data_IF_548929678079
#
_entry.id   IF_548929678079
#
_cell.length_a   1.000
_cell.length_b   1.000
_cell.length_c   1.000
_cell.angle_alpha   90.00
_cell.angle_beta   90.00
_cell.angle_gamma   90.00
#
_symmetry.space_group_name_H-M   'P 1'
#
loop_
_entity.id
_entity.type
_entity.pdbx_description
1 polymer ?
#
# COMPACT_ATOMS: atom_id res chain seq x y z
N UNK A 1 -33.44 -49.47 41.23
CA UNK A 1 -32.72 -49.49 39.91
C UNK A 1 -33.50 -47.97 38.97
N UNK A 2 -34.41 -48.71 38.72
CA UNK A 2 -35.15 -47.70 37.70
C UNK A 2 -35.89 -46.44 38.04
N UNK A 3 -35.76 -46.20 39.96
CA UNK A 3 -36.58 -44.99 39.91
C UNK A 3 -35.29 -43.68 40.35
N UNK A 4 -34.39 -44.41 40.44
CA UNK A 4 -32.90 -43.27 40.55
C UNK A 4 -32.00 -43.14 38.95
N UNK A 5 -32.48 -44.02 37.88
CA UNK A 5 -32.03 -43.62 36.93
C UNK A 5 -32.87 -42.32 36.35
N UNK A 6 -34.27 -42.39 36.62
CA UNK A 6 -35.29 -40.96 36.43
C UNK A 6 -34.90 -39.91 37.28
N UNK A 7 -34.51 -40.05 38.22
CA UNK A 7 -34.08 -38.51 39.22
C UNK A 7 -32.67 -38.22 38.86
N UNK A 8 -31.58 -39.13 38.05
CA UNK A 8 -30.39 -38.58 37.53
C UNK A 8 -30.95 -38.03 35.92
N UNK A 9 -31.50 -38.50 35.45
CA UNK A 9 -31.93 -38.03 33.67
C UNK A 9 -32.53 -36.71 34.76
N UNK A 10 -33.80 -36.46 35.44
CA UNK A 10 -34.27 -35.32 35.89
C UNK A 10 -32.75 -34.03 36.28
N UNK A 11 -32.05 -34.50 37.03
CA UNK A 11 -30.90 -33.69 37.38
C UNK A 11 -29.86 -33.56 36.34
N UNK A 12 -29.87 -34.14 35.39
CA UNK A 12 -28.97 -33.75 33.87
C UNK A 12 -29.80 -32.55 33.20
N UNK A 13 -30.73 -32.72 33.09
CA UNK A 13 -31.95 -31.79 32.07
C UNK A 13 -31.98 -30.16 32.55
N UNK A 14 -31.93 -30.50 34.43
CA UNK A 14 -31.89 -29.24 35.15
C UNK A 14 -30.59 -28.60 35.00
N UNK A 15 -29.46 -28.95 34.97
CA UNK A 15 -27.75 -28.93 35.07
C UNK A 15 -28.16 -28.47 33.26
N UNK A 16 -28.59 -28.61 32.31
CA UNK A 16 -28.15 -28.12 30.98
C UNK A 16 -29.17 -27.13 30.72
N UNK A 17 -30.83 -26.42 31.18
CA UNK A 17 -30.90 -25.17 31.49
C UNK A 17 -30.73 -24.50 31.47
N UNK A 18 -29.61 -25.03 33.12
CA UNK A 18 -28.84 -23.49 33.70
C UNK A 18 -27.75 -23.04 33.06
N UNK A 19 -27.29 -23.49 31.89
CA UNK A 19 -26.12 -23.05 31.04
C UNK A 19 -26.94 -22.12 29.78
N UNK A 20 -27.95 -22.20 29.64
CA UNK A 20 -28.01 -21.13 28.74
C UNK A 20 -28.80 -19.83 29.41
N UNK A 21 -28.46 -19.57 30.46
CA UNK A 21 -28.93 -18.29 31.03
C UNK A 21 -27.41 -17.25 31.51
N UNK A 22 -26.42 -17.80 31.33
CA UNK A 22 -25.23 -17.30 31.07
C UNK A 22 -24.40 -16.52 30.21
N UNK A 23 -25.18 -16.74 28.99
CA UNK A 23 -24.92 -15.60 27.46
C UNK A 23 -25.29 -14.50 27.71
N UNK A 24 -25.19 -13.43 27.95
CA UNK A 24 -25.97 -12.14 27.93
C UNK A 24 -25.74 -11.41 28.69
N UNK A 25 -24.42 -10.80 28.16
CA UNK A 25 -24.15 -9.42 28.18
C UNK A 25 -22.86 -9.64 27.40
N UNK A 26 -21.94 -10.08 26.44
CA UNK A 26 -21.59 -9.18 25.43
C UNK A 26 -21.67 -7.89 25.61
N UNK A 27 -20.68 -6.79 25.91
CA UNK A 27 -21.26 -5.49 25.48
C UNK A 27 -20.75 -5.54 23.89
N UNK A 28 -22.14 -4.70 23.27
CA UNK A 28 -22.12 -4.40 22.36
C UNK A 28 -20.54 -3.62 22.09
N UNK A 29 -20.15 -3.87 20.80
CA UNK A 29 -19.31 -3.24 20.14
C UNK A 29 -18.99 -2.20 20.11
N UNK A 30 -18.03 -1.49 20.01
CA UNK A 30 -17.58 -0.40 20.66
C UNK A 30 -17.66 0.28 19.35
N UNK A 31 -18.35 1.14 18.94
CA UNK A 31 -17.99 1.72 16.92
C UNK A 31 -16.79 2.20 17.31
N UNK A 32 -16.28 1.34 16.06
CA UNK A 32 -14.85 1.55 15.83
C UNK A 32 -14.90 3.60 15.34
N UNK A 33 -13.94 4.32 16.38
CA UNK A 33 -13.63 5.34 15.62
C UNK A 33 -13.80 5.89 14.52
N UNK A 34 -14.52 6.67 14.39
CA UNK A 34 -14.72 6.94 12.78
C UNK A 34 -13.68 7.95 12.34
N UNK A 35 -12.96 7.62 11.26
CA UNK A 35 -11.67 7.78 10.96
C UNK A 35 -11.80 9.49 11.00
N UNK A 36 -10.33 10.00 11.35
CA UNK A 36 -10.67 11.50 11.72
C UNK A 36 -10.38 11.74 10.21
N UNK A 37 -11.43 13.15 9.74
CA UNK A 37 -11.10 13.60 8.77
C UNK A 37 -9.14 13.48 8.13
N UNK A 38 -9.25 13.18 7.38
CA UNK A 38 -7.67 13.03 6.26
C UNK A 38 -7.73 14.69 5.99
N UNK A 39 -6.83 15.59 6.77
CA UNK A 39 -6.84 16.70 5.84
C UNK A 39 -6.90 17.12 4.73
N UNK A 40 -8.18 17.96 4.11
CA UNK A 40 -7.10 18.03 2.68
C UNK A 40 -6.53 18.18 1.99
N UNK A 41 -5.95 17.75 1.40
CA UNK A 41 -4.03 17.94 0.33
C UNK A 41 -4.37 19.40 -0.25
N UNK A 42 -3.53 20.10 -0.17
CA UNK A 42 -3.89 21.01 -1.34
C UNK A 42 -2.46 21.34 -2.21
N UNK A 43 -2.97 21.45 -3.64
CA UNK A 43 -1.69 22.02 -4.47
C UNK A 43 -1.62 23.16 -4.34
N UNK A 44 -0.47 23.78 -5.07
CA UNK A 44 1.04 22.61 -4.90
C UNK A 44 1.43 22.07 -3.70
N UNK A 45 1.80 21.27 -3.62
CA UNK A 45 2.38 20.80 -2.55
C UNK A 45 3.99 20.30 -2.54
N UNK A 46 4.78 21.04 -1.63
CA UNK A 46 6.27 20.96 -1.63
C UNK A 46 6.78 19.44 -0.72
N UNK A 47 7.59 18.56 -1.14
CA UNK A 47 7.59 17.61 -0.81
C UNK A 47 9.02 17.20 -0.39
N UNK A 48 9.90 16.73 0.82
CA UNK A 48 11.40 16.71 1.09
C UNK A 48 11.52 15.17 0.59
N UNK A 49 12.28 15.10 -0.55
CA UNK A 49 12.48 13.40 -0.71
C UNK A 49 13.17 12.95 0.10
N UNK A 50 14.28 11.58 0.00
CA UNK A 50 15.41 10.89 1.38
C UNK A 50 16.22 11.56 0.70
N UNK A 51 16.45 12.18 -0.65
CA UNK A 51 17.85 12.39 -0.83
C UNK A 51 17.85 14.33 -0.46
N UNK A 52 17.11 14.63 0.56
CA UNK A 52 17.29 16.11 0.89
C UNK A 52 16.86 16.90 -0.35
N UNK A 53 16.17 16.50 -1.65
CA UNK A 53 15.93 18.03 -2.42
C UNK A 53 13.98 18.18 -2.03
N UNK A 54 13.97 19.41 -2.43
CA UNK A 54 12.18 20.00 -2.50
C UNK A 54 11.87 19.55 -3.72
N UNK A 55 10.81 18.94 -3.66
CA UNK A 55 10.17 18.44 -4.78
C UNK A 55 8.45 19.00 -4.98
N UNK A 56 8.13 19.57 -6.03
CA UNK A 56 7.36 20.36 -5.85
C UNK A 56 6.05 19.63 -6.69
N UNK A 57 4.99 19.45 -6.52
CA UNK A 57 3.87 18.65 -7.34
C UNK A 57 2.85 19.93 -7.15
N UNK A 58 2.26 20.21 -8.64
CA UNK A 58 1.62 21.05 -9.08
C UNK A 58 0.16 20.27 -8.96
N UNK A 59 -0.38 19.72 -9.13
CA UNK A 59 -1.40 18.95 -9.19
C UNK A 59 -1.19 17.60 -8.19
N UNK A 60 -2.32 16.87 -8.24
CA UNK A 60 -2.31 15.33 -7.64
C UNK A 60 -1.58 14.68 -8.66
N UNK A 61 -0.65 13.86 -8.82
CA UNK A 61 -0.05 12.84 -9.76
C UNK A 61 -1.34 11.79 -10.28
N UNK A 62 -1.43 11.56 -11.45
CA UNK A 62 -2.34 10.39 -12.25
C UNK A 62 -1.45 9.91 -12.97
N UNK A 63 -0.18 9.79 -13.44
CA UNK A 63 0.40 9.25 -13.89
C UNK A 63 1.92 8.56 -13.11
N UNK A 64 2.12 7.50 -12.46
CA UNK A 64 3.17 7.68 -11.93
C UNK A 64 4.00 6.49 -11.93
N UNK A 65 5.34 6.21 -12.73
CA UNK A 65 6.28 5.46 -12.41
C UNK A 65 7.27 5.01 -11.98
N UNK A 66 6.87 4.20 -11.61
CA UNK A 66 8.23 3.62 -10.42
C UNK A 66 9.49 2.63 -11.21
N UNK A 67 10.42 3.14 -10.55
CA UNK A 67 11.55 2.56 -11.42
C UNK A 67 12.21 1.73 -9.95
N UNK A 68 11.55 1.30 -9.05
CA UNK A 68 12.11 0.49 -7.88
C UNK A 68 10.91 -0.35 -7.42
N UNK A 69 11.28 -1.95 -7.09
CA UNK A 69 10.18 -2.52 -6.30
C UNK A 69 9.90 -2.03 -5.26
N UNK A 70 10.23 -1.33 -4.05
CA UNK A 70 9.97 -0.74 -2.85
C UNK A 70 8.82 -0.08 -3.15
N UNK A 71 9.06 0.62 -3.88
CA UNK A 71 7.97 1.83 -4.07
C UNK A 71 6.58 1.37 -4.78
N UNK A 72 7.23 0.90 -5.97
CA UNK A 72 5.64 -0.22 -6.62
C UNK A 72 4.70 -0.73 -5.77
N UNK A 73 5.57 -1.56 -4.83
CA UNK A 73 4.98 -2.16 -3.68
C UNK A 73 3.95 -1.06 -2.67
N UNK A 74 4.73 -0.37 -2.70
CA UNK A 74 4.25 1.16 -1.42
C UNK A 74 3.08 1.84 -2.49
N UNK A 75 3.24 1.80 -3.64
CA UNK A 75 1.57 1.81 -4.46
C UNK A 75 0.65 1.07 -4.96
N UNK A 76 1.13 -0.34 -4.71
CA UNK A 76 0.21 -0.88 -4.55
C UNK A 76 -0.99 -1.02 -3.38
N UNK A 77 0.09 -0.78 -1.97
CA UNK A 77 -0.35 -0.91 -0.64
C UNK A 77 -1.50 0.22 -0.52
N UNK A 78 -1.09 1.52 -1.31
CA UNK A 78 -1.94 2.79 -1.02
C UNK A 78 -2.96 2.71 -2.20
N UNK A 79 -3.06 1.42 -2.57
CA UNK A 79 -4.15 1.77 -3.86
C UNK A 79 -4.11 2.69 -4.69
N UNK A 80 -2.84 3.08 -5.02
CA UNK A 80 -2.27 3.84 -6.26
C UNK A 80 -2.20 3.14 -7.72
N UNK A 81 -2.52 1.23 -7.71
CA UNK A 81 -2.26 0.69 -8.94
C UNK A 81 -2.41 1.37 -10.51
N UNK A 82 -3.77 1.95 -10.31
CA UNK A 82 -4.57 2.32 -11.61
C UNK A 82 -4.21 3.78 -11.98
N UNK A 83 -3.43 4.44 -11.20
CA UNK A 83 -2.20 5.36 -11.68
C UNK A 83 -0.91 5.22 -12.09
N UNK A 84 -0.78 4.10 -11.85
CA UNK A 84 0.88 3.72 -12.70
C UNK A 84 0.69 3.50 -14.14
N UNK A 85 1.57 4.05 -14.44
CA UNK A 85 2.08 3.92 -16.04
C UNK A 85 3.30 3.33 -16.55
N UNK A 86 3.89 3.02 -15.58
CA UNK A 86 5.51 2.14 -16.23
C UNK A 86 5.49 1.70 -14.65
N UNK A 87 6.81 0.77 -14.78
CA UNK A 87 6.77 -0.05 -13.47
C UNK A 87 8.40 -0.80 -13.96
N UNK A 88 9.43 -0.83 -12.65
CA UNK A 88 10.37 -1.87 -12.57
C UNK A 88 10.54 -3.16 -13.13
N UNK A 89 11.68 -3.37 -13.85
CA UNK A 89 12.07 -4.56 -14.34
C UNK A 89 11.73 -5.97 -13.22
N UNK A 90 11.51 -7.29 -13.97
CA UNK A 90 10.92 -8.35 -13.45
C UNK A 90 9.54 -8.56 -12.14
N UNK A 91 8.45 -7.51 -12.72
CA UNK A 91 7.62 -7.61 -12.06
C UNK A 91 6.65 -8.52 -12.49
N UNK A 92 6.69 -9.05 -13.47
CA UNK A 92 5.60 -10.33 -13.92
C UNK A 92 6.53 -12.04 -13.02
N UNK A 93 7.65 -11.00 -12.70
CA UNK A 93 8.23 -12.15 -11.72
C UNK A 93 8.01 -12.38 -10.26
N UNK A 94 7.37 -11.41 -9.67
CA UNK A 94 6.86 -10.90 -8.44
C UNK A 94 5.56 -11.48 -7.66
N UNK A 95 5.12 -12.43 -7.09
CA UNK A 95 3.52 -12.98 -7.14
C UNK A 95 3.43 -12.11 -6.32
N UNK A 96 3.25 -11.07 -5.70
CA UNK A 96 2.67 -10.21 -4.69
C UNK A 96 1.50 -9.56 -5.57
N UNK A 97 2.26 -8.86 -7.12
CA UNK A 97 1.74 -8.08 -7.88
C UNK A 97 0.65 -8.63 -8.69
N UNK A 98 1.12 -9.89 -9.02
CA UNK A 98 0.01 -10.82 -9.67
C UNK A 98 -1.51 -10.94 -8.91
N UNK A 99 -1.06 -11.07 -7.24
CA UNK A 99 -2.33 -11.35 -6.80
C UNK A 99 -2.88 -9.88 -6.43
N UNK A 100 -2.21 -8.64 -6.30
CA UNK A 100 -2.75 -7.48 -5.95
C UNK A 100 -3.38 -6.32 -6.80
N UNK A 101 -2.41 -6.73 -7.95
CA UNK A 101 -2.53 -5.53 -9.18
C UNK A 101 -1.75 -6.40 -10.46
N UNK A 102 -2.94 -7.54 -11.18
CA UNK A 102 -1.92 -8.32 -11.97
C UNK A 102 -1.98 -7.73 -13.48
N UNK A 103 -2.92 -6.25 -13.40
CA UNK A 103 -2.39 -5.26 -14.67
C UNK A 103 -1.27 -4.38 -14.56
N UNK A 104 -0.65 -4.37 -13.61
CA UNK A 104 1.26 -3.63 -13.62
C UNK A 104 1.83 -4.63 -14.17
N UNK A 105 1.48 -5.53 -14.29
CA UNK A 105 3.06 -7.09 -15.14
C UNK A 105 2.79 -6.76 -16.56
N UNK A 106 2.00 -5.81 -17.25
CA UNK A 106 1.60 -5.62 -18.62
C UNK A 106 1.64 -4.02 -19.18
N UNK A 107 2.23 -3.07 -17.70
CA UNK A 107 2.93 -2.03 -18.05
C UNK A 107 4.53 -1.99 -18.42
N UNK A 108 4.82 -1.17 -19.45
CA UNK A 108 5.87 -0.52 -19.76
C UNK A 108 6.86 -0.63 -18.75
N UNK A 109 7.52 -1.38 -19.36
CA UNK A 109 9.20 -1.85 -18.18
C UNK A 109 10.09 -0.50 -18.41
N UNK A 110 10.21 -0.01 -17.17
CA UNK A 110 11.20 0.97 -17.29
C UNK A 110 13.09 0.51 -16.64
N UNK A 111 13.13 -0.49 -16.82
CA UNK A 111 14.24 -0.89 -16.63
C UNK A 111 14.66 -1.14 -14.96
N UNK A 112 15.87 -1.49 -14.37
CA UNK A 112 16.01 -1.75 -13.08
C UNK A 112 16.45 -0.36 -12.11
N UNK A 113 16.88 -0.55 -10.64
CA UNK A 113 17.32 -0.02 -9.92
C UNK A 113 18.71 0.21 -10.20
N UNK A 114 19.02 -0.31 -10.78
CA UNK A 114 20.78 0.17 -11.75
C UNK A 114 20.85 0.24 -12.70
N UNK A 115 20.09 0.05 -13.94
CA UNK A 115 20.00 0.30 -15.50
C UNK A 115 18.21 0.47 -15.69
N UNK A 116 18.34 2.19 -14.90
CA UNK A 116 16.76 2.88 -15.51
C UNK A 116 16.84 3.07 -17.01
N UNK A 117 15.47 2.76 -17.39
CA UNK A 117 15.42 3.18 -18.90
C UNK A 117 14.55 4.52 -19.06
N UNK A 118 15.57 6.12 -19.38
CA UNK A 118 14.76 6.98 -19.16
C UNK A 118 14.12 7.17 -20.33
N UNK A 119 14.02 6.61 -21.75
CA UNK A 119 12.97 6.78 -22.42
C UNK A 119 11.90 6.06 -22.70
N UNK A 120 11.98 4.86 -22.58
CA UNK A 120 10.47 3.95 -21.45
C UNK A 120 10.12 4.23 -21.16
N UNK A 121 10.65 5.86 -20.05
CA UNK A 121 9.65 6.28 -18.72
C UNK A 121 9.45 7.28 -19.62
N UNK A 122 9.89 8.35 -20.10
CA UNK A 122 9.50 9.57 -20.63
C UNK A 122 8.49 8.91 -21.72
N UNK A 123 8.44 8.57 -22.51
CA UNK A 123 7.36 7.64 -23.13
C UNK A 123 6.30 7.11 -22.43
N UNK A 124 6.37 6.77 -21.67
CA UNK A 124 4.89 6.60 -20.45
C UNK A 124 4.28 7.73 -20.24
N UNK A 125 5.09 9.07 -20.66
CA UNK A 125 4.11 10.45 -20.31
C UNK A 125 4.03 10.40 -18.77
N UNK A 126 4.93 10.12 -17.65
CA UNK A 126 4.45 10.68 -16.36
C UNK A 126 4.34 12.05 -15.83
N UNK A 127 3.55 12.07 -14.96
CA UNK A 127 3.77 13.48 -13.72
C UNK A 127 4.28 13.10 -12.43
N UNK A 128 4.36 11.96 -12.64
CA UNK A 128 5.86 11.73 -11.42
C UNK A 128 6.38 10.16 -11.32
N UNK A 129 7.72 9.99 -11.33
CA UNK A 129 8.68 9.34 -11.17
C UNK A 129 9.00 9.15 -9.66
N UNK A 130 9.16 7.49 -9.49
CA UNK A 130 9.44 7.25 -8.16
C UNK A 130 10.93 6.49 -8.34
N UNK A 131 12.24 6.74 -7.59
CA UNK A 131 13.77 6.31 -8.08
C UNK A 131 14.36 6.17 -6.90
N UNK A 132 14.79 4.93 -7.22
CA UNK A 132 16.18 4.82 -5.65
C UNK A 132 17.06 5.84 -5.34
N UNK A 133 17.87 5.55 -4.80
CA UNK A 133 18.82 6.54 -4.48
C UNK A 133 20.03 6.89 -5.18
N UNK A 134 20.29 5.65 -5.76
CA UNK A 134 20.71 4.94 -7.03
C UNK A 134 20.90 6.04 -7.77
N UNK A 135 20.07 6.20 -8.40
CA UNK A 135 19.29 7.21 -9.69
C UNK A 135 19.25 8.42 -9.59
N UNK A 136 20.19 9.08 -9.06
CA UNK A 136 19.77 10.75 -8.39
C UNK A 136 20.55 11.26 -9.94
N UNK A 137 21.04 10.84 -10.62
CA UNK A 137 21.71 11.72 -11.82
C UNK A 137 20.01 11.81 -13.13
N UNK A 138 19.84 10.85 -13.02
CA UNK A 138 18.18 10.00 -13.80
C UNK A 138 17.39 11.42 -13.03
N UNK A 139 17.17 11.34 -11.57
CA UNK A 139 16.61 12.17 -11.19
C UNK A 139 16.19 13.36 -11.54
N UNK A 140 17.63 13.99 -12.08
CA UNK A 140 18.14 15.15 -11.87
C UNK A 140 17.68 15.83 -13.21
N UNK A 141 17.89 14.75 -14.33
CA UNK A 141 17.60 15.09 -15.49
C UNK A 141 15.88 14.84 -15.76
N UNK A 142 15.40 14.21 -15.17
CA UNK A 142 13.95 14.05 -15.09
C UNK A 142 13.25 15.50 -14.87
N UNK A 143 14.02 15.94 -13.35
CA UNK A 143 13.51 16.88 -13.26
C UNK A 143 13.55 18.40 -14.02
N UNK A 144 14.69 18.17 -14.51
CA UNK A 144 14.81 19.26 -15.60
C UNK A 144 14.21 19.32 -17.15
N UNK A 145 13.67 17.93 -17.26
CA UNK A 145 12.51 18.13 -18.35
C UNK A 145 10.70 18.31 -17.50
N UNK A 146 11.06 18.83 -16.20
CA UNK A 146 10.03 19.68 -15.58
C UNK A 146 8.84 17.99 -15.13
N UNK A 147 9.60 16.95 -14.79
CA UNK A 147 8.53 15.88 -14.77
C UNK A 147 9.14 15.93 -13.60
N UNK A 148 8.45 15.63 -12.36
CA UNK A 148 8.38 15.32 -10.96
C UNK A 148 8.94 14.15 -10.25
N UNK A 149 10.03 14.07 -9.79
CA UNK A 149 10.65 12.91 -9.16
C UNK A 149 11.27 13.11 -7.91
N UNK A 150 10.82 11.44 -7.31
CA UNK A 150 11.07 11.44 -5.78
C UNK A 150 12.21 10.40 -5.37
N UNK A 151 13.56 10.72 -4.91
CA UNK A 151 14.21 9.99 -4.55
C UNK A 151 13.81 9.13 -3.21
N UNK A 152 13.81 7.56 -3.33
CA UNK A 152 13.62 6.57 -1.83
C UNK A 152 15.04 6.21 -1.53
N UNK A 153 14.75 5.80 -0.36
CA UNK A 153 15.65 4.93 -0.45
C UNK A 153 15.03 3.92 1.60
N UNK A 154 13.79 3.42 1.01
CA UNK A 154 13.32 2.89 2.64
C UNK A 154 14.03 1.57 3.24
N UNK A 155 14.82 1.89 4.00
CA UNK A 155 16.19 0.37 4.27
C UNK A 155 15.70 -0.17 5.62
N UNK A 156 14.60 0.81 6.19
CA UNK A 156 13.75 0.17 7.38
C UNK A 156 12.49 0.96 7.71
N UNK A 157 11.76 0.12 8.56
CA UNK A 157 10.34 0.35 8.69
C UNK A 157 9.51 1.63 9.42
N UNK A 158 11.23 2.09 9.83
CA UNK A 158 10.64 3.76 10.23
C UNK A 158 10.48 4.59 8.71
N UNK A 159 11.45 4.19 8.74
CA UNK A 159 11.98 5.09 6.77
C UNK A 159 10.81 5.11 5.77
N UNK A 160 9.79 3.71 5.77
CA UNK A 160 8.94 3.57 4.96
C UNK A 160 7.78 4.32 5.29
N UNK A 161 7.74 4.69 7.05
CA UNK A 161 6.44 5.37 7.03
C UNK A 161 6.44 6.91 7.15
N UNK A 162 7.71 7.36 7.39
CA UNK A 162 8.04 9.40 6.87
C UNK A 162 7.33 9.55 5.45
#
# INVERSE_FOLDING_TARGET
MKRMNKLLALLLAVIMVASFAACGNEPAPTPDPEPAPTPAITYPLTVTDMAGREVTLEKEPERIVSGYYISSSACIALGLSNKMVGIEDKSAKRPIYKLAAPALIDLPNVGSAKAFDLEACVNANPDLVILPMKQKDTAQTLSEMGIATLLVLPESHEQLME
#
